data_IF_873921412576
#
_entry.id   IF_873921412576
#
_cell.length_a   1.000
_cell.length_b   1.000
_cell.length_c   1.000
_cell.angle_alpha   90.00
_cell.angle_beta   90.00
_cell.angle_gamma   90.00
#
_symmetry.space_group_name_H-M   'P 1'
#
loop_
_entity.id
_entity.type
_entity.pdbx_description
1 polymer ?
#
# COMPACT_ATOMS: atom_id res chain seq x y z
N UNK A 1 -2.64 4.58 -26.29
CA UNK A 1 -1.47 4.33 -24.70
C UNK A 1 -0.90 3.36 -24.19
N UNK A 2 -2.18 2.79 -23.51
CA UNK A 2 -2.35 1.79 -22.82
C UNK A 2 -2.17 0.33 -23.26
N UNK A 3 -2.29 0.50 -24.88
CA UNK A 3 -1.70 -1.06 -25.32
C UNK A 3 -0.41 -0.96 -25.78
N UNK A 4 0.58 0.33 -25.84
CA UNK A 4 1.68 0.12 -25.86
C UNK A 4 2.46 -0.06 -24.99
N UNK A 5 1.54 1.00 -23.50
CA UNK A 5 2.12 0.14 -22.30
C UNK A 5 2.10 -1.38 -22.21
N UNK A 6 1.14 -2.26 -22.42
CA UNK A 6 0.82 -3.34 -22.46
C UNK A 6 1.73 -3.97 -23.02
N UNK A 7 2.03 -4.00 -24.28
CA UNK A 7 3.19 -4.20 -25.80
C UNK A 7 4.42 -4.66 -24.38
N UNK A 8 4.89 -2.75 -24.42
CA UNK A 8 6.19 -2.96 -23.47
C UNK A 8 6.59 -3.95 -22.64
N UNK A 9 5.49 -3.52 -21.37
CA UNK A 9 5.56 -4.88 -20.25
C UNK A 9 5.63 -6.25 -20.59
N UNK A 10 4.94 -6.75 -21.43
CA UNK A 10 4.90 -8.01 -21.69
C UNK A 10 6.15 -8.46 -22.54
N UNK A 11 7.35 -7.57 -22.91
CA UNK A 11 8.52 -7.85 -23.62
C UNK A 11 9.40 -7.68 -22.13
N UNK A 12 9.08 -7.32 -21.50
CA UNK A 12 9.68 -6.95 -19.92
C UNK A 12 9.46 -8.33 -18.83
N UNK A 13 8.05 -8.70 -19.29
CA UNK A 13 7.96 -9.71 -18.29
C UNK A 13 8.51 -11.13 -18.94
N UNK A 14 8.86 -11.42 -20.23
CA UNK A 14 9.20 -12.49 -20.52
C UNK A 14 11.14 -12.40 -20.02
N UNK A 15 11.52 -11.60 -20.03
CA UNK A 15 12.73 -11.01 -19.85
C UNK A 15 13.37 -10.91 -18.34
N UNK A 16 12.59 -10.88 -17.45
CA UNK A 16 12.47 -10.84 -16.02
C UNK A 16 11.59 -11.98 -15.03
N UNK A 17 10.48 -12.39 -16.12
CA UNK A 17 9.51 -12.90 -15.23
C UNK A 17 8.83 -12.41 -14.20
N UNK A 18 8.48 -11.31 -15.14
CA UNK A 18 7.64 -10.67 -14.11
C UNK A 18 5.89 -10.97 -13.82
N UNK A 19 4.95 -10.77 -13.03
CA UNK A 19 3.88 -10.64 -13.25
C UNK A 19 2.71 -10.71 -14.43
N UNK A 20 1.92 -11.00 -14.30
CA UNK A 20 0.54 -11.16 -15.76
C UNK A 20 0.17 -9.34 -15.85
N UNK A 21 0.14 -8.36 -17.03
CA UNK A 21 -0.30 -7.29 -17.07
C UNK A 21 -1.36 -7.14 -16.54
N UNK A 22 -2.32 -8.00 -16.90
CA UNK A 22 -3.79 -7.99 -16.20
C UNK A 22 -4.13 -8.30 -15.41
N UNK A 23 -3.32 -8.48 -14.63
CA UNK A 23 -3.48 -9.22 -12.98
C UNK A 23 -2.70 -7.63 -11.74
N UNK A 24 -1.68 -7.25 -12.42
CA UNK A 24 -0.79 -5.81 -11.36
C UNK A 24 -1.61 -4.96 -12.29
N UNK A 25 -2.08 -4.78 -13.36
CA UNK A 25 -2.49 -3.19 -13.52
C UNK A 25 -3.45 -3.13 -13.23
N UNK A 26 -4.78 -3.69 -12.78
CA UNK A 26 -5.60 -2.97 -12.22
C UNK A 26 -5.39 -2.54 -10.61
N UNK A 27 -4.46 -3.15 -9.74
CA UNK A 27 -4.10 -3.00 -8.64
C UNK A 27 -3.63 -1.98 -8.62
N UNK A 28 -2.16 -1.47 -9.60
CA UNK A 28 -1.48 -0.46 -9.45
C UNK A 28 -1.88 0.84 -10.51
N UNK A 29 -3.31 0.26 -11.43
CA UNK A 29 -3.11 1.90 -12.54
C UNK A 29 -1.62 1.76 -13.33
N UNK A 30 -1.31 0.86 -13.86
CA UNK A 30 0.13 0.73 -14.73
C UNK A 30 -0.61 1.69 -15.93
N UNK A 31 -1.96 1.23 -16.49
CA UNK A 31 -2.68 1.37 -18.01
C UNK A 31 -2.30 3.17 -18.01
N UNK A 32 -2.26 4.14 -16.89
CA UNK A 32 -2.24 5.45 -16.47
C UNK A 32 -0.38 6.11 -16.42
N UNK A 33 -0.09 4.87 -17.45
CA UNK A 33 1.41 5.22 -17.43
C UNK A 33 1.95 6.23 -18.87
N UNK A 34 1.99 7.64 -19.02
CA UNK A 34 2.02 8.16 -20.15
C UNK A 34 2.83 8.21 -20.83
N UNK A 35 3.96 6.90 -21.32
CA UNK A 35 5.11 6.94 -21.61
C UNK A 35 5.83 5.61 -21.22
N UNK A 36 6.50 5.07 -22.08
CA UNK A 36 7.25 3.71 -22.06
C UNK A 36 8.46 3.34 -21.64
N UNK A 37 8.86 5.20 -21.47
CA UNK A 37 10.57 4.92 -20.85
C UNK A 37 10.72 4.69 -19.89
N UNK A 38 11.27 4.34 -18.98
CA UNK A 38 11.72 3.62 -17.81
C UNK A 38 10.48 3.06 -17.48
N UNK A 39 9.94 2.11 -17.85
CA UNK A 39 8.45 1.64 -17.83
C UNK A 39 8.57 0.93 -16.26
N UNK A 40 9.62 0.21 -15.90
CA UNK A 40 9.95 -0.57 -14.52
C UNK A 40 9.85 0.65 -13.42
N UNK A 41 10.47 1.57 -13.48
CA UNK A 41 10.69 3.28 -12.97
C UNK A 41 9.44 3.14 -12.40
N UNK A 42 8.89 3.79 -13.13
CA UNK A 42 7.44 4.08 -13.50
C UNK A 42 6.27 3.37 -12.45
N UNK A 43 6.88 1.84 -12.82
CA UNK A 43 5.80 0.77 -12.22
C UNK A 43 6.04 0.82 -10.56
N UNK A 44 7.37 1.10 -10.96
CA UNK A 44 7.55 1.26 -9.04
C UNK A 44 7.10 2.15 -8.36
N UNK A 45 7.35 3.07 -8.95
CA UNK A 45 6.53 4.53 -8.29
C UNK A 45 5.02 4.43 -8.18
N UNK A 46 4.44 3.64 -9.20
CA UNK A 46 2.84 3.45 -8.96
C UNK A 46 2.38 2.60 -7.94
N UNK A 47 3.57 1.21 -7.20
CA UNK A 47 3.57 0.88 -6.41
C UNK A 47 3.33 1.09 -5.37
N UNK A 48 4.64 2.40 -5.13
CA UNK A 48 5.25 2.74 -3.63
C UNK A 48 3.83 3.86 -3.68
N UNK A 49 3.49 4.53 -4.53
CA UNK A 49 2.25 5.67 -4.07
C UNK A 49 1.03 4.45 -3.50
N UNK A 50 0.73 3.69 -3.86
CA UNK A 50 -0.10 2.73 -3.53
C UNK A 50 0.26 2.43 -1.89
N UNK A 51 1.20 1.73 -1.52
CA UNK A 51 2.01 1.52 -0.43
C UNK A 51 2.48 2.03 0.42
N UNK A 52 2.62 3.67 0.14
CA UNK A 52 2.88 4.96 1.08
C UNK A 52 1.37 5.28 1.60
N UNK A 53 0.72 5.32 0.92
CA UNK A 53 -0.84 5.48 1.55
C UNK A 53 -1.58 4.94 2.20
N UNK A 54 -0.91 3.14 1.99
CA UNK A 54 -0.94 2.27 3.37
C UNK A 54 -0.66 2.32 3.89
N UNK A 55 0.92 2.64 4.50
CA UNK A 55 1.78 2.89 5.41
C UNK A 55 1.23 4.21 6.47
N UNK A 56 0.57 5.02 5.33
CA UNK A 56 0.29 6.83 6.33
C UNK A 56 -1.11 5.84 7.07
N UNK A 57 -2.20 5.50 6.62
CA UNK A 57 -3.18 4.89 7.54
C UNK A 57 -2.39 4.11 8.54
N UNK A 58 -2.02 2.96 8.13
CA UNK A 58 -1.40 2.33 9.35
C UNK A 58 -0.68 2.91 10.86
N UNK A 59 0.11 4.01 9.78
CA UNK A 59 0.88 4.74 11.16
C UNK A 59 0.10 5.82 12.33
N UNK A 60 -1.59 6.15 11.42
CA UNK A 60 -2.70 6.60 12.30
C UNK A 60 -3.20 5.50 13.30
N UNK A 61 -3.47 4.49 12.87
CA UNK A 61 -3.76 3.41 13.54
C UNK A 61 -3.06 3.05 14.90
N UNK A 62 -2.11 2.96 14.84
CA UNK A 62 -0.37 3.27 15.57
C UNK A 62 -0.77 4.36 16.74
N UNK A 63 -0.26 5.48 15.79
CA UNK A 63 0.06 7.29 16.75
C UNK A 63 -1.02 7.79 15.60
N UNK A 64 -2.39 7.91 16.57
CA UNK A 64 -2.82 8.81 15.76
C UNK A 64 -2.67 10.61 16.02
N UNK A 65 -2.60 11.23 14.81
CA UNK A 65 -2.26 12.43 14.37
C UNK A 65 -3.89 13.75 15.84
N UNK A 66 -3.65 14.05 15.46
CA UNK A 66 -4.85 14.94 16.37
C UNK A 66 -6.32 15.21 15.33
N UNK A 67 -6.52 14.75 14.69
CA UNK A 67 -7.91 14.57 14.20
C UNK A 67 -9.03 13.60 14.66
N UNK A 68 -9.58 13.80 14.65
CA UNK A 68 -11.01 13.09 15.30
C UNK A 68 -10.86 11.88 15.10
N UNK A 69 -10.82 11.56 13.59
CA UNK A 69 -10.96 10.14 13.36
C UNK A 69 -9.96 9.15 13.91
N UNK A 70 -8.33 9.94 14.23
CA UNK A 70 -7.88 9.24 14.10
C UNK A 70 -7.67 8.56 15.59
N UNK A 71 -8.19 9.72 16.49
CA UNK A 71 -8.16 9.53 17.85
C UNK A 71 -9.06 8.09 18.15
N UNK A 72 -10.36 7.86 17.61
CA UNK A 72 -11.26 7.30 17.45
C UNK A 72 -10.67 6.11 17.00
N UNK A 73 -9.96 5.57 15.80
CA UNK A 73 -9.89 4.89 14.90
C UNK A 73 -8.75 3.83 15.84
N UNK A 74 -7.58 4.67 16.33
CA UNK A 74 -6.81 3.84 17.17
C UNK A 74 -7.07 3.13 17.99
N UNK A 75 -8.13 3.60 18.88
CA UNK A 75 -8.69 2.57 19.72
C UNK A 75 -9.60 1.34 19.35
N UNK A 76 -9.89 0.96 18.03
CA UNK A 76 -10.65 -0.32 17.33
C UNK A 76 -9.66 -1.50 18.06
N UNK A 77 -8.32 -1.11 18.09
CA UNK A 77 -7.46 -2.45 17.85
C UNK A 77 -6.83 -2.75 19.27
N UNK A 78 -6.97 -3.77 19.21
CA UNK A 78 -5.98 -4.55 20.32
C UNK A 78 -4.43 -4.78 20.67
N UNK A 79 -4.23 -5.20 21.76
CA UNK A 79 -2.72 -5.15 21.44
C UNK A 79 -2.12 -6.08 20.62
N UNK A 80 -2.49 -7.31 20.29
CA UNK A 80 -2.44 -7.85 19.39
C UNK A 80 -2.48 -7.27 18.03
N UNK A 81 -3.44 -6.94 17.86
CA UNK A 81 -3.55 -6.32 16.42
C UNK A 81 -2.83 -5.40 16.17
N UNK A 82 -2.57 -4.12 17.17
CA UNK A 82 -1.46 -3.44 16.58
C UNK A 82 0.29 -3.98 16.86
N UNK A 83 0.44 -4.81 17.05
CA UNK A 83 1.07 -5.79 16.73
C UNK A 83 1.26 -5.87 15.41
N UNK A 84 0.24 -6.44 15.07
CA UNK A 84 -0.21 -7.01 13.61
C UNK A 84 0.40 -5.54 12.49
N UNK A 85 -0.46 -4.35 13.05
CA UNK A 85 -0.46 -3.12 12.58
C UNK A 85 1.23 -2.56 12.23
N UNK A 86 1.53 -3.02 13.46
CA UNK A 86 3.22 -2.46 13.19
C UNK A 86 4.19 -3.42 12.45
N UNK A 87 3.58 -4.77 12.36
CA UNK A 87 4.32 -5.73 11.59
C UNK A 87 4.38 -5.33 10.11
N UNK A 88 2.71 -5.07 9.94
CA UNK A 88 2.65 -4.54 8.31
C UNK A 88 3.32 -3.36 8.41
N UNK A 89 3.49 -2.31 8.93
CA UNK A 89 3.67 -0.59 8.79
C UNK A 89 5.33 -1.08 8.26
N UNK A 90 5.96 -1.70 9.32
CA UNK A 90 7.58 -2.01 9.11
C UNK A 90 8.20 -2.51 7.94
N UNK A 91 7.19 -3.45 7.49
CA UNK A 91 7.41 -3.91 5.89
C UNK A 91 7.01 -2.55 4.68
N UNK A 92 6.18 -2.33 4.76
CA UNK A 92 6.02 -1.26 3.99
C UNK A 92 6.70 -0.51 4.10
N UNK A 93 7.14 0.13 5.91
CA UNK A 93 8.60 1.29 5.29
C UNK A 93 9.50 0.51 4.77
N UNK A 94 10.00 -0.51 4.61
CA UNK A 94 11.09 -1.46 4.13
C UNK A 94 11.09 -1.15 2.45
N UNK A 95 9.83 -1.32 1.81
CA UNK A 95 9.56 -1.26 0.31
C UNK A 95 9.86 0.44 0.36
N UNK A 96 9.43 1.29 0.72
CA UNK A 96 9.66 2.50 0.77
C UNK A 96 11.43 3.07 1.03
N UNK A 97 12.03 2.15 1.65
CA UNK A 97 13.46 2.48 1.66
C UNK A 97 14.05 1.93 0.62
N UNK A 98 13.67 1.02 0.21
CA UNK A 98 13.86 -0.14 -1.23
C UNK A 98 13.99 1.02 -2.38
N UNK A 99 12.39 1.50 -2.26
CA UNK A 99 12.50 2.19 -3.59
C UNK A 99 13.45 3.65 -3.59
N UNK A 100 13.48 3.97 -2.68
CA UNK A 100 14.47 5.39 -2.32
C UNK A 100 15.88 4.95 -2.84
N UNK A 101 16.00 3.77 -2.81
CA UNK A 101 17.81 3.24 -2.44
C UNK A 101 17.41 2.97 -4.23
N UNK A 102 16.64 2.73 -5.15
CA UNK A 102 17.02 2.41 -6.65
C UNK A 102 16.79 3.69 -7.38
N UNK A 103 16.13 4.45 -6.74
CA UNK A 103 16.08 6.34 -7.13
C UNK A 103 17.32 6.65 -7.19
N UNK A 104 18.26 5.85 -6.69
CA UNK A 104 19.30 6.70 -6.07
C UNK A 104 20.53 5.96 -6.84
N UNK A 105 20.42 4.46 -7.29
CA UNK A 105 21.29 3.29 -7.80
C UNK A 105 19.78 2.83 -8.94
N UNK A 106 19.61 3.55 -9.85
CA UNK A 106 18.89 2.88 -10.96
C UNK A 106 19.34 1.42 -11.48
N UNK A 107 19.03 0.82 -11.77
CA UNK A 107 19.34 -0.73 -11.96
C UNK A 107 17.88 -1.49 -13.31
N UNK A 108 17.95 -1.65 -13.96
CA UNK A 108 16.60 -2.10 -15.01
C UNK A 108 16.17 -3.70 -14.06
N UNK A 109 17.41 -4.12 -13.87
CA UNK A 109 17.01 -5.22 -13.20
C UNK A 109 16.80 -5.79 -12.06
N UNK A 110 17.29 -4.96 -10.99
CA UNK A 110 16.46 -4.48 -9.79
C UNK A 110 15.54 -4.08 -9.87
N UNK A 111 15.08 -3.40 -10.08
CA UNK A 111 13.75 -2.29 -10.69
C UNK A 111 12.97 -3.50 -10.71
N UNK A 112 13.28 -4.74 -12.02
CA UNK A 112 12.22 -5.80 -11.86
C UNK A 112 11.98 -6.52 -10.67
N UNK A 113 13.11 -7.16 -10.04
CA UNK A 113 13.18 -7.58 -8.84
C UNK A 113 12.31 -7.30 -7.57
N UNK A 114 12.70 -5.84 -7.61
CA UNK A 114 11.06 -4.93 -6.79
C UNK A 114 9.80 -5.47 -7.29
N UNK A 115 9.83 -5.31 -8.49
CA UNK A 115 8.19 -5.85 -8.82
C UNK A 115 7.74 -6.63 -8.33
N UNK A 116 8.53 -7.86 -8.61
CA UNK A 116 8.63 -9.05 -8.41
C UNK A 116 8.49 -9.74 -6.71
N UNK A 117 9.30 -8.55 -5.87
CA UNK A 117 8.81 -9.34 -4.64
C UNK A 117 7.70 -8.61 -3.77
N UNK A 118 7.24 -7.30 -4.52
CA UNK A 118 5.94 -7.07 -3.85
C UNK A 118 5.16 -7.68 -4.63
N UNK A 119 4.21 -8.24 -5.91
CA UNK A 119 4.15 -8.87 -6.42
C UNK A 119 3.91 -10.16 -5.47
N UNK A 120 5.01 -10.89 -5.26
CA UNK A 120 4.64 -12.33 -3.99
C UNK A 120 4.05 -12.10 -2.90
N UNK A 121 4.50 -10.70 -2.05
CA UNK A 121 3.87 -10.26 -0.91
C UNK A 121 2.56 -9.54 -1.13
N UNK A 122 2.44 -9.31 -2.10
CA UNK A 122 0.42 -8.52 -2.53
C UNK A 122 -0.32 -9.25 -1.94
N UNK A 123 -0.52 -10.39 -1.89
CA UNK A 123 -1.99 -10.83 -1.80
C UNK A 123 -2.04 -11.13 0.27
N UNK A 124 -0.56 -11.12 0.85
CA UNK A 124 -0.64 -10.55 2.47
C UNK A 124 -0.59 -9.55 2.49
N UNK A 125 -0.25 -8.69 2.08
CA UNK A 125 -0.56 -7.26 2.45
C UNK A 125 -1.82 -6.71 2.36
N UNK A 126 -2.49 -6.88 1.28
CA UNK A 126 -3.84 -6.87 0.88
C UNK A 126 -5.09 -7.25 2.02
N UNK A 127 -4.96 -8.42 2.14
CA UNK A 127 -5.63 -9.54 3.17
C UNK A 127 -5.33 -8.61 4.89
N UNK A 128 -4.18 -8.46 5.14
CA UNK A 128 -3.65 -8.10 6.34
C UNK A 128 -4.79 -6.48 6.40
N UNK A 129 -4.37 -5.78 5.51
CA UNK A 129 -4.68 -3.97 5.28
C UNK A 129 -6.60 -4.40 5.22
N UNK A 130 -6.45 -5.32 4.73
CA UNK A 130 -9.12 -5.36 4.28
C UNK A 130 -9.28 -5.36 5.59
N UNK A 131 -8.29 -6.34 6.42
CA UNK A 131 -8.69 -6.85 7.82
C UNK A 131 -8.96 -5.03 8.67
N UNK A 132 -8.32 -4.52 8.92
CA UNK A 132 -8.35 -3.44 9.42
C UNK A 132 -8.67 -2.10 8.85
N UNK A 133 -8.97 -2.53 7.64
CA UNK A 133 -9.88 -1.34 7.11
C UNK A 133 -11.18 -1.67 7.29
N UNK A 134 -11.57 -3.00 7.11
CA UNK A 134 -13.37 -3.51 7.53
C UNK A 134 -13.15 -3.18 9.10
N UNK A 135 -12.71 -3.38 10.09
CA UNK A 135 -13.15 -3.59 11.65
C UNK A 135 -13.05 -1.76 12.01
N UNK A 136 -12.32 -0.96 11.05
CA UNK A 136 -13.07 0.33 11.74
C UNK A 136 -13.68 1.06 10.37
N UNK A 137 -13.80 0.65 9.57
CA UNK A 137 -15.43 0.81 8.55
C UNK A 137 -16.57 0.40 9.97
N UNK A 138 -16.80 -0.95 10.09
CA UNK A 138 -17.54 -1.64 11.17
C UNK A 138 -17.63 -1.05 12.11
N UNK A 139 -16.62 -0.59 13.12
CA UNK A 139 -16.89 0.41 13.99
C UNK A 139 -17.19 1.92 13.82
N UNK A 140 -17.03 2.21 12.58
CA UNK A 140 -18.09 3.58 12.14
C UNK A 140 -19.77 3.07 12.13
N UNK A 141 -20.15 1.96 11.48
CA UNK A 141 -21.25 1.73 11.41
C UNK A 141 -22.27 1.33 12.73
N UNK A 142 -21.28 1.44 14.06
CA UNK A 142 -21.87 1.33 15.27
C UNK A 142 -22.17 1.90 15.72
N UNK A 143 -23.46 2.34 16.75
CA UNK A 143 -23.66 3.10 17.75
C UNK A 143 -22.82 3.35 18.06
N UNK A 144 -22.57 4.98 18.67
CA UNK A 144 -21.67 5.26 19.54
C UNK A 144 -22.28 5.09 21.00
N UNK A 145 -21.90 4.80 21.87
CA UNK A 145 -22.72 5.07 22.94
C UNK A 145 -22.92 6.24 24.06
N UNK A 146 -23.89 6.57 23.76
CA UNK A 146 -24.72 8.26 24.29
C UNK A 146 -23.72 8.75 24.90
N UNK A 147 -22.60 8.22 26.20
CA UNK A 147 -22.04 8.47 27.27
C UNK A 147 -20.70 8.93 26.78
N UNK A 148 -20.08 8.78 25.65
CA UNK A 148 -19.09 9.28 25.06
C UNK A 148 -19.21 10.52 24.57
N UNK A 149 -20.35 10.84 24.12
CA UNK A 149 -20.80 11.70 23.39
C UNK A 149 -20.29 13.32 24.20
N UNK A 150 -20.90 13.19 25.43
CA UNK A 150 -20.82 14.54 26.46
C UNK A 150 -20.10 15.03 27.13
N UNK A 151 -18.81 14.06 27.45
CA UNK A 151 -17.84 14.39 28.04
C UNK A 151 -16.71 15.27 27.14
N UNK A 152 -16.97 15.53 25.34
CA UNK A 152 -16.06 16.21 24.81
C UNK A 152 -16.42 17.71 24.46
N UNK A 153 -17.73 18.19 24.68
CA UNK A 153 -18.45 18.97 25.11
C UNK A 153 -18.56 20.05 26.27
N UNK A 154 -17.72 19.26 27.46
CA UNK A 154 -17.87 20.15 28.93
C UNK A 154 -16.56 20.48 29.16
#
# INVERSE_FOLDING_TARGET
>A
MEQKIKKKYNELKDKYSLPDFDEINPIFSIYKIENEDFLLKQIRKKIIGKTTSMSEILENFLHPDTTLSDIYECKVFSDSERDRIFKLYKNLKILEKESIELSLEPDEKTEAEFIKNVWNSWDNIKQEMLFFIRKVKEFWKSELPKSKIEGYFG
#
